data_IF_700747078633
#
_entry.id   IF_700747078633
#
_cell.length_a   1.000
_cell.length_b   1.000
_cell.length_c   1.000
_cell.angle_alpha   90.00
_cell.angle_beta   90.00
_cell.angle_gamma   90.00
#
_symmetry.space_group_name_H-M   'P 1'
#
loop_
_entity.id
_entity.type
_entity.pdbx_description
1 polymer ?
#
# COMPACT_ATOMS: atom_id res chain seq x y z
N UNK A 1 36.93 -18.14 -7.28
CA UNK A 1 35.76 -16.77 -6.60
C UNK A 1 34.43 -16.68 -6.45
N UNK A 2 33.46 -17.38 -5.82
CA UNK A 2 32.52 -17.41 -4.86
C UNK A 2 31.76 -15.73 -4.87
N UNK A 3 30.99 -15.41 -5.61
CA UNK A 3 29.88 -14.30 -5.58
C UNK A 3 29.33 -15.11 -4.08
N UNK A 4 29.82 -14.20 -3.32
CA UNK A 4 28.54 -14.37 -2.11
C UNK A 4 27.05 -13.86 -2.39
N UNK A 5 26.10 -14.97 -2.60
CA UNK A 5 24.94 -14.27 -2.57
C UNK A 5 24.52 -13.60 -0.98
N UNK A 6 24.24 -12.54 -1.30
CA UNK A 6 23.72 -11.08 -0.75
C UNK A 6 22.47 -12.04 -0.14
N UNK A 7 22.67 -11.78 1.29
CA UNK A 7 21.02 -11.93 1.95
C UNK A 7 19.93 -11.56 1.43
N UNK A 8 19.26 -11.61 0.02
CA UNK A 8 18.32 -10.85 -0.13
C UNK A 8 16.70 -11.96 0.34
N UNK A 9 15.93 -12.05 0.91
CA UNK A 9 14.40 -13.00 1.28
C UNK A 9 13.55 -11.92 1.85
N UNK A 10 12.51 -12.26 1.26
CA UNK A 10 11.29 -12.22 1.33
C UNK A 10 10.94 -12.40 2.82
N UNK A 11 10.33 -12.11 4.08
CA UNK A 11 10.50 -12.65 5.08
C UNK A 11 8.90 -12.68 5.30
N UNK A 12 8.35 -11.86 5.47
CA UNK A 12 6.44 -11.57 5.26
C UNK A 12 6.17 -11.15 4.43
N UNK A 13 4.96 -11.78 3.93
CA UNK A 13 3.84 -10.67 3.01
C UNK A 13 2.68 -11.45 3.63
N UNK A 14 1.25 -9.88 3.22
CA UNK A 14 0.18 -10.10 3.53
C UNK A 14 -0.75 -9.38 2.77
N UNK A 15 -1.82 -9.33 2.21
CA UNK A 15 -2.57 -9.13 1.82
C UNK A 15 -3.75 -8.87 2.44
N UNK A 16 -4.32 -6.91 2.27
CA UNK A 16 -5.22 -6.78 2.88
C UNK A 16 -6.53 -6.32 2.01
N UNK A 17 -7.57 -6.36 2.26
CA UNK A 17 -8.71 -5.49 1.35
C UNK A 17 -9.36 -4.72 2.36
N UNK A 18 -9.44 -3.66 2.17
CA UNK A 18 -10.21 -2.13 2.45
C UNK A 18 -11.15 -1.84 2.17
N UNK A 19 -11.97 -1.58 2.83
CA UNK A 19 -13.44 -0.42 2.47
C UNK A 19 -13.57 0.94 2.89
N UNK A 20 -13.71 1.98 2.09
CA UNK A 20 -13.42 3.54 3.36
C UNK A 20 -14.63 4.20 2.74
N UNK A 21 -15.34 4.68 3.43
CA UNK A 21 -16.49 6.28 3.16
C UNK A 21 -15.82 7.43 4.30
N UNK A 22 -15.38 8.15 3.57
CA UNK A 22 -15.25 9.41 3.85
C UNK A 22 -15.82 10.92 3.51
N UNK A 23 -15.92 12.08 4.21
CA UNK A 23 -16.30 13.06 3.02
C UNK A 23 -15.83 14.72 3.45
N UNK A 24 -15.54 15.16 2.97
CA UNK A 24 -14.50 16.34 3.26
C UNK A 24 -15.76 17.80 3.58
N UNK A 25 -16.14 18.15 4.52
CA UNK A 25 -16.79 19.29 4.30
C UNK A 25 -16.13 20.55 4.77
N UNK A 26 -16.47 21.63 5.19
CA UNK A 26 -16.18 22.54 5.60
C UNK A 26 -17.16 23.01 6.74
N UNK A 27 -18.23 23.27 6.30
CA UNK A 27 -19.63 24.21 6.73
C UNK A 27 -20.97 22.92 7.11
N UNK A 28 -20.54 22.29 6.20
CA UNK A 28 -22.01 21.54 5.65
C UNK A 28 -21.83 19.86 5.38
N UNK A 29 -22.16 18.69 6.21
CA UNK A 29 -21.97 17.64 5.94
C UNK A 29 -22.65 17.53 3.96
N UNK A 30 -21.34 17.35 3.35
CA UNK A 30 -20.97 17.25 1.76
C UNK A 30 -21.35 16.24 1.51
N UNK A 31 -20.93 16.00 -0.20
CA UNK A 31 -20.91 14.62 -0.78
C UNK A 31 -20.20 13.40 0.08
N UNK A 32 -20.46 12.09 0.68
CA UNK A 32 -19.94 10.82 1.11
C UNK A 32 -19.28 10.43 -0.48
N UNK A 33 -18.12 10.17 -0.28
CA UNK A 33 -17.23 9.45 -1.06
C UNK A 33 -16.96 7.76 -0.28
N UNK A 34 -16.82 7.13 -1.47
CA UNK A 34 -16.70 5.57 -0.80
C UNK A 34 -15.77 5.07 -1.71
N UNK A 35 -14.82 4.25 -1.42
CA UNK A 35 -13.46 3.48 -1.98
C UNK A 35 -13.79 2.06 -1.75
N UNK A 36 -13.22 1.08 -2.86
CA UNK A 36 -12.55 -0.18 -2.07
C UNK A 36 -11.15 -0.52 -2.25
N UNK A 37 -10.72 -1.41 -1.99
CA UNK A 37 -9.18 -1.75 -2.48
C UNK A 37 -8.19 -2.90 -2.25
N UNK A 38 -7.21 -3.61 -2.62
CA UNK A 38 -6.65 -4.81 -1.91
C UNK A 38 -5.39 -3.78 -2.12
N UNK A 39 -4.28 -4.40 -0.92
CA UNK A 39 -3.24 -4.08 -0.96
C UNK A 39 -2.01 -5.25 -0.47
N UNK A 40 -0.94 -5.58 -0.85
CA UNK A 40 -0.21 -6.48 -0.93
C UNK A 40 0.65 -5.52 -0.27
N UNK A 41 1.47 -6.24 0.95
CA UNK A 41 2.48 -5.79 1.25
C UNK A 41 3.94 -6.82 1.69
N UNK A 42 4.98 -6.69 1.41
CA UNK A 42 5.94 -7.67 1.39
C UNK A 42 7.43 -6.77 2.72
N UNK A 43 7.63 -7.36 2.91
CA UNK A 43 9.13 -7.34 4.03
C UNK A 43 10.41 -8.04 3.57
N UNK A 44 11.16 -7.13 2.71
CA UNK A 44 12.35 -7.88 1.78
C UNK A 44 13.54 -6.82 2.84
N UNK A 45 14.24 -8.60 3.41
CA UNK A 45 15.06 -8.53 4.27
C UNK A 45 16.26 -8.16 3.20
N UNK A 46 17.42 -7.34 2.86
CA UNK A 46 18.28 -7.14 2.64
C UNK A 46 19.58 -7.09 2.93
N UNK A 47 20.66 -7.63 2.49
CA UNK A 47 21.55 -7.90 3.40
C UNK A 47 21.96 -8.69 4.72
N UNK A 48 22.53 -8.05 5.64
CA UNK A 48 22.48 -8.15 7.49
C UNK A 48 21.44 -7.75 8.35
N UNK A 49 20.84 -6.36 8.02
CA UNK A 49 19.88 -6.17 8.96
C UNK A 49 18.90 -4.69 7.93
N UNK A 50 18.93 -4.68 6.93
CA UNK A 50 17.76 -3.56 5.87
C UNK A 50 17.06 -4.65 6.06
N UNK A 51 15.75 -4.14 6.36
CA UNK A 51 14.29 -4.53 6.53
C UNK A 51 13.77 -3.37 5.83
N UNK A 52 13.24 -3.29 4.33
CA UNK A 52 12.43 -2.49 3.10
C UNK A 52 11.08 -3.33 3.19
N UNK A 53 10.21 -2.07 4.05
CA UNK A 53 8.73 -2.90 3.48
C UNK A 53 8.00 -2.14 2.16
N UNK A 54 7.85 -2.95 1.28
CA UNK A 54 6.84 -2.55 0.21
C UNK A 54 6.02 -2.84 0.61
N UNK A 55 4.74 -1.84 -0.41
CA UNK A 55 3.35 -1.99 -0.35
C UNK A 55 3.03 -1.98 -1.84
N UNK A 56 2.12 -2.57 -2.08
CA UNK A 56 1.16 -1.96 -3.71
C UNK A 56 0.14 -2.28 -3.40
N UNK A 57 -0.68 -1.41 -3.50
CA UNK A 57 -2.08 -0.98 -3.70
C UNK A 57 -2.89 -0.83 -5.04
N UNK A 58 -3.95 -1.10 -4.92
CA UNK A 58 -4.82 -0.77 -6.23
C UNK A 58 -6.00 -0.31 -5.24
N UNK A 59 -6.51 1.25 -5.41
CA UNK A 59 -7.99 1.15 -4.61
C UNK A 59 -8.82 1.79 -6.15
N UNK A 60 -10.02 1.64 -5.63
CA UNK A 60 -11.36 1.81 -7.38
C UNK A 60 -12.30 2.88 -6.33
N UNK A 61 -12.32 4.14 -6.54
CA UNK A 61 -13.49 5.07 -6.20
C UNK A 61 -14.83 4.30 -7.12
N UNK A 62 -16.07 4.37 -6.19
CA UNK A 62 -17.25 4.24 -6.38
C UNK A 62 -18.43 5.15 -6.65
N UNK A 63 -17.08 5.96 -6.93
CA UNK A 63 -18.01 7.71 -6.68
C UNK A 63 -17.96 8.14 -8.09
N UNK A 64 -19.46 8.14 -8.40
CA UNK A 64 -18.94 9.19 -10.30
C UNK A 64 -18.86 10.54 -10.75
N UNK A 65 -18.22 11.12 -9.49
CA UNK A 65 -17.86 12.74 -9.55
C UNK A 65 -16.51 12.73 -9.12
N UNK A 66 -15.89 12.02 -7.93
CA UNK A 66 -14.50 11.86 -8.19
C UNK A 66 -13.47 10.46 -7.88
N UNK A 67 -14.29 9.75 -8.51
CA UNK A 67 -14.37 8.38 -8.11
C UNK A 67 -13.25 7.62 -9.00
N UNK A 68 -11.83 7.49 -8.83
CA UNK A 68 -10.76 7.42 -9.81
C UNK A 68 -10.10 5.98 -9.18
N UNK A 69 -9.51 5.39 -10.64
CA UNK A 69 -8.76 4.09 -10.03
C UNK A 69 -7.31 4.43 -9.54
N UNK A 70 -6.56 4.75 -8.45
CA UNK A 70 -5.68 4.50 -7.74
C UNK A 70 -4.52 2.96 -7.74
N UNK A 71 -3.41 3.00 -8.77
CA UNK A 71 -2.20 2.38 -8.05
C UNK A 71 -1.53 2.94 -7.68
N UNK A 72 -0.79 2.71 -6.49
CA UNK A 72 0.43 2.93 -5.88
C UNK A 72 1.21 2.15 -5.28
N UNK A 73 2.27 2.29 -5.31
CA UNK A 73 3.73 1.76 -4.90
C UNK A 73 4.23 2.62 -4.16
N UNK A 74 4.61 2.39 -2.29
CA UNK A 74 5.13 2.83 -1.43
C UNK A 74 6.15 1.60 -0.86
N UNK A 75 7.57 2.24 -1.12
CA UNK A 75 8.63 1.42 -0.70
C UNK A 75 9.22 2.75 1.09
N UNK A 76 9.60 2.14 2.00
CA UNK A 76 9.66 2.40 2.78
C UNK A 76 10.83 1.79 3.59
N UNK A 77 11.47 2.06 4.34
CA UNK A 77 12.75 1.43 5.25
C UNK A 77 12.05 1.62 7.20
N UNK A 78 11.68 0.52 7.47
CA UNK A 78 11.24 0.78 9.11
C UNK A 78 12.83 0.62 9.89
N UNK A 79 12.90 1.37 10.70
CA UNK A 79 14.24 1.65 11.17
C UNK A 79 13.90 1.64 13.04
#
# INVERSE_FOLDING_TARGET
KGIMTPPIGIMQWFGNVFAEVGSAYQDSPGTYYSSAGIELTADINIFYNLVLRTRAGYAHGFDSDIGDDLVYLKIGSSF
#
